data_IF_305575730300
#
_entry.id   IF_305575730300
#
_cell.length_a   1.000
_cell.length_b   1.000
_cell.length_c   1.000
_cell.angle_alpha   90.00
_cell.angle_beta   90.00
_cell.angle_gamma   90.00
#
_symmetry.space_group_name_H-M   'P 1'
#
loop_
_entity.id
_entity.type
_entity.pdbx_description
1 polymer ?
#
# COMPACT_ATOMS: atom_id res chain seq x y z
N UNK A 1 7.47 -24.83 16.81
CA UNK A 1 6.53 -23.39 15.82
C UNK A 1 5.70 -23.33 16.82
N UNK A 2 5.46 -21.87 17.13
CA UNK A 2 4.37 -21.30 18.19
C UNK A 2 2.99 -21.31 18.03
N UNK A 3 2.53 -21.68 16.56
CA UNK A 3 1.11 -22.03 16.68
C UNK A 3 0.45 -23.53 16.18
N UNK A 4 1.59 -24.44 16.54
CA UNK A 4 1.44 -25.92 16.08
C UNK A 4 0.30 -26.78 16.70
N UNK A 5 -0.80 -26.97 16.41
CA UNK A 5 -1.76 -27.78 17.24
C UNK A 5 -2.80 -26.91 17.14
N UNK A 6 -3.09 -25.73 16.71
CA UNK A 6 -3.88 -24.87 16.67
C UNK A 6 -4.62 -24.28 15.28
N UNK A 7 -5.99 -23.47 15.27
CA UNK A 7 -6.34 -22.99 14.07
C UNK A 7 -6.10 -21.48 13.81
N UNK A 8 -5.03 -20.95 14.89
CA UNK A 8 -4.44 -19.50 14.40
C UNK A 8 -4.03 -19.61 12.84
N UNK A 9 -4.29 -18.88 12.20
CA UNK A 9 -3.80 -18.39 11.25
C UNK A 9 -2.82 -17.15 11.46
N UNK A 10 -1.71 -17.11 10.49
CA UNK A 10 -0.52 -15.74 11.06
C UNK A 10 -0.37 -15.62 9.66
N UNK A 11 -0.37 -14.00 9.50
CA UNK A 11 -0.46 -13.49 7.98
C UNK A 11 0.31 -11.80 8.21
N UNK A 12 0.59 -11.65 6.95
CA UNK A 12 1.51 -9.77 7.13
C UNK A 12 0.81 -8.80 6.43
N UNK A 13 0.69 -7.87 6.40
CA UNK A 13 0.45 -7.01 5.53
C UNK A 13 1.45 -6.01 5.08
N UNK A 14 2.01 -5.62 3.97
CA UNK A 14 3.52 -5.16 3.93
C UNK A 14 2.75 -3.92 2.90
N UNK A 15 2.24 -2.75 3.21
CA UNK A 15 1.82 -1.53 2.74
C UNK A 15 3.15 -0.68 1.99
N UNK A 16 3.41 -0.30 0.99
CA UNK A 16 4.12 0.54 0.39
C UNK A 16 4.09 2.26 1.06
N UNK A 17 3.99 2.99 0.07
CA UNK A 17 3.59 4.52 0.31
C UNK A 17 2.08 4.71 0.27
N UNK A 18 1.95 5.71 1.30
CA UNK A 18 0.33 5.56 1.72
C UNK A 18 0.24 6.96 2.36
N UNK A 19 -1.03 7.48 1.51
CA UNK A 19 -0.97 9.14 2.32
C UNK A 19 -1.98 9.05 3.41
N UNK A 20 -1.32 8.91 4.48
CA UNK A 20 -1.79 9.20 5.79
C UNK A 20 -0.90 10.42 6.95
N UNK A 21 -1.18 9.88 8.13
CA UNK A 21 -0.61 10.91 8.94
C UNK A 21 0.39 10.47 9.54
N UNK A 22 0.65 9.05 9.27
CA UNK A 22 2.57 7.98 9.47
C UNK A 22 3.29 8.98 8.59
N UNK A 23 2.89 9.50 7.59
CA UNK A 23 3.54 9.93 6.32
C UNK A 23 3.70 11.46 6.83
N UNK A 24 2.77 11.95 7.03
CA UNK A 24 2.21 13.88 7.36
C UNK A 24 4.13 13.60 8.79
N UNK A 25 3.77 12.76 9.76
CA UNK A 25 4.66 13.10 11.01
C UNK A 25 5.99 12.98 10.74
N UNK A 26 6.35 11.78 10.05
CA UNK A 26 7.54 11.67 9.25
C UNK A 26 8.58 12.69 8.52
N UNK A 27 7.54 13.17 8.20
CA UNK A 27 8.06 14.77 7.59
C UNK A 27 7.60 15.93 8.29
N UNK A 28 7.47 16.04 9.84
CA UNK A 28 7.31 16.96 10.56
C UNK A 28 6.23 17.98 10.57
N UNK A 29 5.38 17.58 9.94
CA UNK A 29 4.21 17.93 9.70
C UNK A 29 4.30 19.03 8.25
N UNK A 30 5.47 18.91 7.17
CA UNK A 30 5.57 19.80 6.60
C UNK A 30 4.43 19.39 4.91
N UNK A 31 3.88 19.74 4.75
CA UNK A 31 2.57 19.44 3.81
C UNK A 31 3.20 19.26 2.35
N UNK A 32 4.43 20.62 2.13
CA UNK A 32 5.26 20.91 1.01
C UNK A 32 5.76 19.50 0.88
N UNK A 33 6.62 19.07 1.42
CA UNK A 33 7.30 17.94 1.34
C UNK A 33 6.58 16.56 1.34
N UNK A 34 5.22 16.36 1.67
CA UNK A 34 4.47 15.56 1.80
C UNK A 34 4.04 15.33 0.19
N UNK A 35 3.39 16.52 -0.24
CA UNK A 35 3.07 16.50 -1.51
C UNK A 35 4.64 16.48 -2.52
N UNK A 36 5.50 17.07 -2.29
CA UNK A 36 6.50 16.66 -3.07
C UNK A 36 7.07 14.98 -3.20
N UNK A 37 6.87 14.51 -2.17
CA UNK A 37 7.12 12.92 -1.85
C UNK A 37 6.17 12.36 -2.92
N UNK A 38 4.83 12.61 -2.72
CA UNK A 38 3.98 11.79 -3.50
C UNK A 38 3.95 12.42 -5.28
N UNK A 39 4.44 13.29 -5.16
CA UNK A 39 4.37 14.21 -7.04
C UNK A 39 4.76 13.15 -7.87
N UNK A 40 3.56 12.76 -8.94
CA UNK A 40 4.16 12.20 -10.07
C UNK A 40 3.23 10.89 -10.28
N UNK A 41 2.48 10.83 -8.62
CA UNK A 41 1.37 9.53 -8.65
C UNK A 41 0.70 9.61 -7.82
N UNK A 42 -0.04 8.90 -7.94
CA UNK A 42 -1.26 8.42 -6.85
C UNK A 42 -0.59 7.54 -5.74
N UNK A 43 -0.29 7.40 -4.63
CA UNK A 43 -0.25 6.86 -3.77
C UNK A 43 -1.46 5.74 -3.22
N UNK A 44 -1.41 5.11 -2.50
CA UNK A 44 -2.43 4.83 -1.48
C UNK A 44 -3.10 5.17 -1.00
N UNK A 45 -4.54 5.21 -0.55
CA UNK A 45 -5.41 5.35 0.90
C UNK A 45 -5.53 4.71 1.99
N UNK A 46 -5.90 4.66 3.09
CA UNK A 46 -5.94 3.83 4.00
C UNK A 46 -7.58 3.12 3.61
N UNK A 47 -7.78 3.38 3.02
CA UNK A 47 -9.17 2.30 2.42
C UNK A 47 -8.46 1.57 1.76
N UNK A 48 -7.49 1.46 0.85
CA UNK A 48 -7.23 0.39 -0.09
C UNK A 48 -6.23 -0.92 0.58
N UNK A 49 -6.03 -0.39 1.91
CA UNK A 49 -5.43 -1.59 3.17
C UNK A 49 -6.06 -1.86 3.65
N UNK A 50 -7.23 -1.15 4.31
CA UNK A 50 -8.79 -1.98 4.65
C UNK A 50 -9.50 -2.94 3.90
N UNK A 51 -9.39 -2.57 2.52
CA UNK A 51 -9.94 -3.89 1.70
C UNK A 51 -8.99 -4.98 1.52
N UNK A 52 -7.76 -5.06 1.37
CA UNK A 52 -6.35 -5.97 1.39
C UNK A 52 -6.86 -6.46 2.95
N UNK A 53 -6.64 -6.31 4.39
CA UNK A 53 -6.91 -6.58 5.16
C UNK A 53 -8.49 -7.86 5.65
N UNK A 54 -9.40 -7.10 4.79
CA UNK A 54 -10.58 -7.42 4.47
C UNK A 54 -10.03 -8.63 4.00
N UNK A 55 -9.91 -8.84 2.56
CA UNK A 55 -9.76 -9.75 1.83
C UNK A 55 -8.73 -11.13 2.07
N UNK A 56 -7.54 -10.38 3.12
CA UNK A 56 -6.90 -11.36 3.63
C UNK A 56 -7.77 -12.69 4.76
N UNK A 57 -9.01 -11.90 5.68
CA UNK A 57 -9.11 -12.17 7.13
C UNK A 57 -10.66 -12.82 6.90
N UNK A 58 -11.14 -12.66 5.32
CA UNK A 58 -12.11 -13.01 5.03
C UNK A 58 -12.25 -14.72 4.27
N UNK A 59 -11.00 -14.94 3.66
CA UNK A 59 -10.90 -16.14 3.52
C UNK A 59 -11.27 -17.46 3.94
N UNK A 60 -11.86 -17.93 3.52
CA UNK A 60 -11.79 -19.41 3.80
C UNK A 60 -10.89 -20.19 5.14
N UNK A 61 -11.33 -20.49 6.80
CA UNK A 61 -11.03 -21.05 7.35
C UNK A 61 -8.84 -21.99 6.91
N UNK A 62 -9.36 -23.11 6.15
CA UNK A 62 -8.70 -24.15 4.93
C UNK A 62 -7.72 -22.76 4.33
N UNK A 63 -7.84 -21.93 4.42
CA UNK A 63 -6.73 -20.49 3.53
C UNK A 63 -6.30 -19.36 4.14
N UNK A 64 -5.24 -19.79 4.21
CA UNK A 64 -4.06 -18.27 4.85
C UNK A 64 -3.25 -17.87 3.82
N UNK A 65 -3.77 -16.34 3.90
CA UNK A 65 -2.60 -15.39 3.37
C UNK A 65 -1.66 -15.26 3.70
N UNK A 66 -0.71 -15.68 4.15
CA UNK A 66 0.92 -15.91 4.66
C UNK A 66 1.32 -14.36 4.57
N UNK A 67 1.28 -13.74 3.45
CA UNK A 67 1.54 -12.15 3.30
C UNK A 67 1.32 -11.87 1.90
N UNK A 68 1.29 -10.81 2.23
CA UNK A 68 0.84 -9.46 1.08
C UNK A 68 1.23 -8.25 1.00
N UNK A 69 1.48 -7.94 -0.24
CA UNK A 69 2.50 -6.69 -0.36
C UNK A 69 1.80 -5.96 -1.06
N UNK A 70 1.35 -4.75 -0.79
CA UNK A 70 0.22 -3.74 -1.39
C UNK A 70 0.89 -2.38 -1.60
N UNK A 71 1.38 -1.82 -2.58
CA UNK A 71 2.03 -0.86 -3.28
C UNK A 71 1.25 -0.22 -4.14
N UNK A 72 1.19 1.21 -4.16
CA UNK A 72 1.09 2.44 -5.32
C UNK A 72 1.76 1.41 -6.52
N UNK A 73 0.81 1.42 -7.49
CA UNK A 73 1.20 0.68 -9.04
C UNK A 73 2.70 1.44 -9.36
N UNK A 74 2.64 2.71 -9.57
CA UNK A 74 3.88 4.09 -9.78
C UNK A 74 5.17 3.16 -8.72
N UNK A 75 5.22 2.61 -7.55
CA UNK A 75 5.96 2.24 -7.00
C UNK A 75 6.69 0.68 -7.27
N UNK A 76 7.97 0.91 -7.83
CA UNK A 76 8.07 -0.42 -8.54
C UNK A 76 9.28 -1.52 -7.63
N UNK A 77 9.71 -0.56 -6.86
CA UNK A 77 10.47 -1.04 -5.80
C UNK A 77 11.18 -0.41 -4.40
N UNK A 78 11.21 -0.55 -3.38
CA UNK A 78 11.65 0.55 -2.20
C UNK A 78 11.86 1.54 -2.69
N UNK A 79 12.94 2.20 -3.57
CA UNK A 79 13.50 3.51 -4.21
C UNK A 79 13.36 3.97 -5.17
N UNK A 80 12.32 3.15 -5.26
CA UNK A 80 12.12 3.57 -7.31
C UNK A 80 10.74 3.26 -7.18
N UNK A 81 10.53 5.12 -7.61
CA UNK A 81 8.96 5.71 -8.02
C UNK A 81 9.06 6.05 -9.22
N UNK A 82 8.31 6.10 -10.15
CA UNK A 82 7.83 6.27 -11.37
C UNK A 82 6.86 7.65 -11.41
N UNK A 83 7.39 8.61 -11.34
CA UNK A 83 6.88 9.93 -11.48
C UNK A 83 6.69 10.75 -12.40
N UNK A 84 6.82 9.51 -13.35
CA UNK A 84 5.65 9.96 -15.21
C UNK A 84 4.23 8.98 -14.86
N UNK A 85 4.19 8.39 -14.29
CA UNK A 85 2.92 7.72 -13.74
C UNK A 85 1.77 8.71 -14.02
N UNK A 86 1.40 9.49 -13.59
CA UNK A 86 -0.26 10.57 -13.58
C UNK A 86 -0.03 10.92 -14.55
N UNK A 87 1.21 11.75 -15.59
CA UNK A 87 1.13 11.76 -16.73
C UNK A 87 0.64 10.60 -17.93
N UNK A 88 0.85 9.82 -17.92
CA UNK A 88 0.83 8.68 -18.78
C UNK A 88 -0.27 8.60 -18.65
N UNK A 89 -1.10 7.79 -17.61
CA UNK A 89 -2.42 7.72 -17.09
C UNK A 89 -3.34 8.75 -17.67
N UNK A 90 -3.22 10.53 -17.51
CA UNK A 90 -3.94 11.29 -18.14
C UNK A 90 -4.03 11.56 -19.67
N UNK A 91 -3.07 11.18 -20.32
CA UNK A 91 -2.32 10.99 -21.62
C UNK A 91 -3.99 9.81 -22.12
N UNK A 92 -3.36 8.43 -21.39
CA UNK A 92 -3.98 7.69 -22.12
C UNK A 92 -5.50 7.80 -22.11
N UNK A 93 -6.74 8.69 -21.12
CA UNK A 93 -7.96 9.11 -21.02
C UNK A 93 -8.13 10.29 -21.92
N UNK A 94 -7.28 11.16 -22.43
CA UNK A 94 -7.30 11.83 -23.88
C UNK A 94 -7.32 11.40 -25.30
N UNK A 95 -7.12 9.55 -25.52
CA UNK A 95 -7.17 9.27 -26.43
C UNK A 95 -8.29 8.66 -26.78
#
# INVERSE_FOLDING_TARGET
METAGSNIRVSVLRPGCVVSHFHLQRVKYDQNAMDEFFYGYEPLVPEDLAEAVWYMVSCPERTTIKALDCVPTAQRALTRFDREWNARKDGENKA
#
